data_IF_870474717483
#
_entry.id   IF_870474717483
#
_cell.length_a   1.000
_cell.length_b   1.000
_cell.length_c   1.000
_cell.angle_alpha   90.00
_cell.angle_beta   90.00
_cell.angle_gamma   90.00
#
_symmetry.space_group_name_H-M   'P 1'
#
loop_
_entity.id
_entity.type
_entity.pdbx_description
1 polymer ?
#
# COMPACT_ATOMS: atom_id res chain seq x y z
N UNK A 1 14.73 -2.63 -22.31
CA UNK A 1 14.15 -1.54 -22.65
C UNK A 1 13.14 -0.70 -22.31
N UNK A 2 13.59 0.71 -22.16
CA UNK A 2 12.48 1.45 -21.26
C UNK A 2 10.61 1.64 -22.33
N UNK A 3 9.93 1.50 -22.01
CA UNK A 3 8.60 1.72 -23.03
C UNK A 3 8.19 3.06 -22.28
N UNK A 4 8.18 4.13 -23.34
CA UNK A 4 7.46 5.80 -22.84
C UNK A 4 5.74 5.91 -22.76
N UNK A 5 4.79 6.41 -21.95
CA UNK A 5 3.74 6.63 -21.89
C UNK A 5 3.53 8.41 -21.99
N UNK A 6 2.69 8.68 -22.97
CA UNK A 6 1.64 10.23 -22.89
C UNK A 6 0.92 9.91 -22.28
N UNK A 7 0.48 11.13 -20.94
CA UNK A 7 -0.36 11.35 -20.66
C UNK A 7 -0.98 12.88 -20.37
N UNK A 8 -2.21 12.98 -19.89
CA UNK A 8 -2.97 14.30 -19.76
C UNK A 8 -2.26 15.06 -19.07
N UNK A 9 -2.32 16.41 -18.50
CA UNK A 9 -1.48 17.53 -17.99
C UNK A 9 -2.19 17.57 -16.51
N UNK A 10 -3.13 16.98 -16.21
CA UNK A 10 -4.24 16.67 -14.73
C UNK A 10 -3.68 15.64 -14.30
N UNK A 11 -3.56 14.20 -15.39
CA UNK A 11 -2.90 13.10 -14.72
C UNK A 11 -1.21 13.79 -14.28
N UNK A 12 -0.31 13.90 -14.96
CA UNK A 12 0.89 14.36 -14.20
C UNK A 12 0.42 15.14 -13.11
N UNK A 13 -0.09 16.26 -12.97
CA UNK A 13 0.13 17.07 -11.48
C UNK A 13 -0.74 16.09 -10.46
N UNK A 14 -1.62 14.92 -10.55
CA UNK A 14 -2.01 14.19 -10.35
C UNK A 14 -0.76 13.19 -9.37
N UNK A 15 -0.17 12.71 -10.16
CA UNK A 15 0.71 11.79 -10.10
C UNK A 15 2.20 12.81 -9.34
N UNK A 16 2.50 13.69 -9.84
CA UNK A 16 3.52 14.56 -9.04
C UNK A 16 3.07 14.94 -7.63
N UNK A 17 1.89 15.29 -7.25
CA UNK A 17 1.10 15.51 -5.63
C UNK A 17 1.52 14.02 -4.52
N UNK A 18 1.38 13.07 -5.53
CA UNK A 18 1.80 11.43 -4.90
C UNK A 18 2.81 11.39 -4.43
N UNK A 19 3.91 12.10 -5.07
CA UNK A 19 5.67 11.47 -4.69
C UNK A 19 5.51 12.13 -3.49
N UNK A 20 6.38 10.93 -2.12
CA UNK A 20 6.90 11.26 -0.93
C UNK A 20 8.32 11.96 -0.67
N UNK A 21 9.22 12.35 -1.61
CA UNK A 21 9.86 12.81 -1.59
C UNK A 21 11.38 12.80 -2.52
N UNK A 22 12.54 13.20 -2.57
CA UNK A 22 13.43 13.08 -3.47
C UNK A 22 13.67 11.53 -3.39
N UNK A 23 13.75 11.18 -4.84
CA UNK A 23 13.87 9.97 -5.38
C UNK A 23 12.69 8.59 -5.91
N UNK A 24 11.03 9.72 -5.33
CA UNK A 24 10.39 9.16 -5.56
C UNK A 24 9.90 8.87 -7.20
N UNK A 25 10.43 8.17 -7.59
CA UNK A 25 10.15 8.03 -9.27
C UNK A 25 8.27 7.92 -9.53
N UNK A 26 7.55 8.36 -10.88
CA UNK A 26 6.82 8.10 -11.68
C UNK A 26 6.38 6.54 -11.28
N UNK A 27 7.37 6.01 -11.69
CA UNK A 27 7.31 4.30 -11.91
C UNK A 27 6.60 4.10 -10.45
N UNK A 28 7.60 3.98 -9.56
CA UNK A 28 7.21 4.05 -7.91
C UNK A 28 5.68 4.55 -7.65
N UNK A 29 5.34 5.55 -7.81
CA UNK A 29 4.29 6.12 -7.85
C UNK A 29 2.80 5.13 -8.05
N UNK A 30 3.49 4.98 -9.52
CA UNK A 30 2.26 3.82 -10.30
C UNK A 30 2.24 2.49 -9.77
N UNK A 31 3.23 1.88 -9.25
CA UNK A 31 3.17 0.53 -8.77
C UNK A 31 2.85 0.40 -7.49
N UNK A 32 2.46 2.05 -6.54
CA UNK A 32 1.77 2.16 -5.16
C UNK A 32 0.62 2.28 -5.31
N UNK A 33 0.23 2.62 -6.36
CA UNK A 33 -1.81 3.07 -6.56
C UNK A 33 -2.26 2.29 -7.70
N UNK A 34 -1.50 1.33 -8.54
CA UNK A 34 -2.53 0.52 -9.64
C UNK A 34 -1.91 -0.90 -8.56
N UNK A 35 -3.26 -1.28 -8.30
CA UNK A 35 -3.46 -2.72 -7.88
C UNK A 35 -3.68 -3.61 -8.40
N UNK A 36 -2.76 -4.27 -9.65
CA UNK A 36 -2.42 -5.44 -9.93
C UNK A 36 -3.37 -6.55 -9.36
N UNK A 37 -4.16 -7.47 -9.83
CA UNK A 37 -4.65 -8.81 -9.07
C UNK A 37 -3.33 -9.65 -8.90
N UNK A 38 -3.31 -10.17 -7.53
CA UNK A 38 -2.02 -11.56 -7.63
C UNK A 38 -2.53 -12.30 -8.27
N UNK A 39 -1.96 -13.47 -9.38
CA UNK A 39 -2.31 -14.25 -10.42
C UNK A 39 -2.10 -15.84 -9.32
N UNK A 40 -1.37 -15.57 -8.62
CA UNK A 40 -1.22 -16.54 -7.14
C UNK A 40 -1.31 -16.19 -5.96
N UNK A 41 -1.15 -17.22 -4.89
CA UNK A 41 -0.94 -16.84 -3.58
C UNK A 41 -0.10 -16.05 -3.22
N UNK A 42 1.24 -16.79 -3.91
CA UNK A 42 3.22 -16.69 -4.07
C UNK A 42 2.67 -14.86 -4.08
N UNK A 43 2.65 -14.27 -5.39
CA UNK A 43 2.75 -13.67 -5.26
C UNK A 43 2.46 -12.42 -4.13
N UNK A 44 1.25 -13.13 -3.96
CA UNK A 44 1.12 -12.11 -2.73
C UNK A 44 1.91 -12.03 -1.15
N UNK A 45 2.46 -13.68 -0.98
CA UNK A 45 3.48 -13.79 0.05
C UNK A 45 4.83 -13.24 -0.29
N UNK A 46 5.42 -12.98 -1.90
CA UNK A 46 6.52 -12.17 -1.93
C UNK A 46 6.51 -10.87 -1.75
N UNK A 47 4.93 -10.22 -2.32
CA UNK A 47 4.89 -8.50 -1.93
C UNK A 47 4.79 -8.21 -0.32
N UNK A 48 4.37 -9.44 0.55
CA UNK A 48 4.12 -8.77 1.99
C UNK A 48 5.63 -9.21 2.52
N UNK A 49 6.30 -10.20 2.30
CA UNK A 49 7.83 -10.21 2.43
C UNK A 49 8.53 -9.53 2.02
N UNK A 50 8.20 -8.12 0.52
CA UNK A 50 9.33 -7.26 0.38
C UNK A 50 9.12 -6.05 0.61
N UNK A 51 7.53 -5.68 1.75
CA UNK A 51 7.10 -4.73 2.30
C UNK A 51 8.10 -4.53 3.56
N UNK A 52 8.04 -2.82 3.88
CA UNK A 52 8.66 -2.81 5.17
C UNK A 52 8.07 -3.06 5.91
N UNK A 53 8.08 -2.99 7.26
CA UNK A 53 7.72 -3.26 8.62
C UNK A 53 6.65 -1.81 8.41
N UNK A 54 5.40 -2.50 8.74
CA UNK A 54 3.91 -1.07 8.45
C UNK A 54 3.97 -0.15 9.50
N UNK A 55 4.29 1.00 9.47
CA UNK A 55 4.22 2.16 10.21
C UNK A 55 3.25 2.46 11.23
N UNK A 56 3.57 1.47 12.47
CA UNK A 56 2.62 1.48 13.89
C UNK A 56 2.37 2.13 14.65
N UNK A 57 0.78 2.47 14.40
CA UNK A 57 0.44 3.25 15.49
C UNK A 57 0.52 2.95 16.95
N UNK A 58 0.53 3.33 17.72
CA UNK A 58 1.30 3.29 19.36
C UNK A 58 -0.57 2.88 20.00
N UNK A 59 -1.37 3.62 19.47
CA UNK A 59 -2.83 4.12 20.17
C UNK A 59 -3.25 2.44 19.72
N UNK A 60 -3.23 2.01 18.59
CA UNK A 60 -3.68 0.87 18.18
C UNK A 60 -3.30 -0.71 19.02
N UNK A 61 -1.63 0.00 19.62
CA UNK A 61 -0.70 -1.46 20.16
C UNK A 61 -1.55 -1.70 21.69
N UNK A 62 -1.71 0.07 21.72
CA UNK A 62 -2.14 -0.29 23.78
C UNK A 62 -3.49 -0.30 23.39
N UNK A 63 -4.89 -0.54 22.56
CA UNK A 63 -5.28 -0.90 22.72
C UNK A 63 -5.61 -2.56 22.54
N UNK A 64 -4.87 -3.27 21.74
CA UNK A 64 -4.32 -4.19 21.14
C UNK A 64 -3.95 -5.33 22.68
N UNK A 65 -3.15 -4.42 23.67
CA UNK A 65 -2.33 -5.11 24.94
C UNK A 65 -3.44 -5.05 25.22
N UNK A 66 -4.51 -3.95 25.82
CA UNK A 66 -5.09 -3.49 27.04
C UNK A 66 -6.70 -4.36 26.89
N UNK A 67 -7.04 -3.90 25.51
CA UNK A 67 -8.52 -4.72 25.44
C UNK A 67 -8.90 -6.20 25.27
N UNK A 68 -8.79 -7.34 25.45
CA UNK A 68 -9.94 -8.40 25.45
C UNK A 68 -10.70 -8.37 23.98
N UNK A 69 -9.77 -8.49 23.03
CA UNK A 69 -10.84 -8.24 21.51
C UNK A 69 -12.22 -9.05 21.70
N UNK A 70 -13.43 -8.14 20.86
CA UNK A 70 -14.45 -8.63 21.07
C UNK A 70 -14.36 -9.93 20.45
N UNK A 71 -14.47 -11.07 20.91
CA UNK A 71 -15.43 -12.01 20.13
C UNK A 71 -16.23 -11.87 19.21
N UNK A 72 -16.63 -12.27 17.97
CA UNK A 72 -17.56 -12.00 17.39
C UNK A 72 -19.06 -13.04 18.11
N UNK A 73 -19.88 -11.94 18.50
CA UNK A 73 -20.68 -12.71 19.29
C UNK A 73 -21.53 -13.46 18.13
N UNK A 74 -21.82 -14.66 18.80
CA UNK A 74 -22.66 -15.78 18.12
C UNK A 74 -23.95 -15.09 18.28
N UNK A 75 -24.73 -14.82 16.50
CA UNK A 75 -26.01 -14.43 17.14
C UNK A 75 -27.00 -15.59 17.93
N UNK A 76 -28.02 -14.89 18.48
CA UNK A 76 -28.99 -14.79 18.75
C UNK A 76 -29.90 -14.08 17.68
#
# INVERSE_FOLDING_TARGET
>A
MGKTITIEDDVYKTLSGLKRGPGDSFTKVIRRHLNRPADTCGELEDYYDSQPPPDVNPEILERIKNERGRRSGGRR
#
